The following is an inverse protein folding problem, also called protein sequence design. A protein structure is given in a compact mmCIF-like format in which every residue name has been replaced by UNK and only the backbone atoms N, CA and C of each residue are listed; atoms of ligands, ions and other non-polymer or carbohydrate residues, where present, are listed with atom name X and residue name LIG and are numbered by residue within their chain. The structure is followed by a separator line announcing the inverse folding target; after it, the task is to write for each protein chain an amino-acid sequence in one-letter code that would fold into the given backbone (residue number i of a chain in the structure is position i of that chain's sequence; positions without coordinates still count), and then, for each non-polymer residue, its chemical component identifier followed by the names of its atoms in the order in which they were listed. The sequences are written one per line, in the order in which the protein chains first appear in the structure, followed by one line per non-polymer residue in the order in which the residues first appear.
data_IF_792031177915
#
_entry.id   IF_792031177915
#
_cell.length_a   1.000
_cell.length_b   1.000
_cell.length_c   1.000
_cell.angle_alpha   90.00
_cell.angle_beta   90.00
_cell.angle_gamma   90.00
#
_symmetry.space_group_name_H-M   'P 1'
#
loop_
_entity.id
_entity.type
_entity.pdbx_description
1 polymer ?
#
# COMPACT_ATOMS: atom_id res chain seq x y z
N UNK A 1 3.41 -15.48 4.42
CA UNK A 1 3.36 -14.74 3.85
C UNK A 1 2.77 -14.55 2.41
N UNK A 2 2.04 -13.19 2.17
CA UNK A 2 0.98 -12.81 0.93
C UNK A 2 2.42 -12.63 -0.03
N UNK A 3 2.00 -13.08 -1.12
CA UNK A 3 2.94 -13.20 -2.32
C UNK A 3 1.84 -12.26 -3.59
N UNK A 4 3.16 -10.95 -3.27
CA UNK A 4 2.75 -9.77 -4.39
C UNK A 4 2.47 -9.99 -5.55
N UNK A 5 2.94 -11.41 -6.39
CA UNK A 5 2.14 -11.85 -7.60
C UNK A 5 1.37 -12.19 -8.02
N UNK A 6 0.47 -12.93 -6.73
CA UNK A 6 -0.78 -13.97 -6.45
C UNK A 6 -1.90 -13.22 -6.03
N UNK A 7 -3.18 -13.37 -6.32
CA UNK A 7 -4.07 -13.14 -5.74
C UNK A 7 -3.79 -13.08 -4.20
N UNK A 8 -3.96 -12.28 -3.14
CA UNK A 8 -4.19 -11.77 -1.55
C UNK A 8 -4.59 -10.81 -1.38
N UNK A 9 -4.92 -10.74 0.11
CA UNK A 9 -6.38 -10.10 0.71
C UNK A 9 -5.34 -9.31 1.77
N UNK A 10 -4.26 -8.70 1.70
CA UNK A 10 -3.40 -7.88 2.19
C UNK A 10 -4.42 -7.09 2.55
N UNK A 11 -4.74 -6.61 4.07
CA UNK A 11 -5.54 -5.12 4.75
C UNK A 11 -4.23 -4.00 4.59
N UNK A 12 -4.60 -2.55 5.07
CA UNK A 12 -3.76 -1.98 5.36
C UNK A 12 -2.72 -2.62 6.54
N UNK A 13 -3.79 -2.45 7.84
CA UNK A 13 -3.33 -2.68 9.05
C UNK A 13 -2.32 -3.88 9.70
N UNK A 14 -3.10 -4.80 8.64
CA UNK A 14 -1.38 -6.47 8.47
C UNK A 14 -0.22 -6.18 7.81
N UNK A 15 -0.63 -4.88 6.66
CA UNK A 15 0.64 -4.85 6.35
C UNK A 15 1.50 -3.53 6.98
N UNK A 16 0.53 -3.02 7.88
CA UNK A 16 1.72 -2.37 8.88
C UNK A 16 2.15 -3.37 10.04
N UNK A 17 1.80 -4.23 10.44
CA UNK A 17 2.12 -5.03 11.59
C UNK A 17 2.97 -6.23 10.65
N UNK A 18 2.99 -6.31 9.42
CA UNK A 18 3.92 -7.20 8.99
C UNK A 18 5.52 -7.02 8.55
N UNK A 19 5.33 -5.50 8.11
CA UNK A 19 6.54 -4.36 7.25
C UNK A 19 6.75 -3.21 8.39
N UNK A 20 7.53 -3.65 9.57
CA UNK A 20 7.78 -2.31 10.16
C UNK A 20 7.97 -0.63 9.55
N UNK A 21 8.74 -0.46 8.00
CA UNK A 21 8.74 0.28 7.24
C UNK A 21 7.94 0.69 6.42
N UNK A 22 6.83 0.11 6.30
CA UNK A 22 5.39 0.62 6.01
C UNK A 22 4.91 1.37 5.66
N UNK A 23 5.04 2.59 6.63
CA UNK A 23 4.59 3.93 7.09
C UNK A 23 5.77 5.04 6.10
N UNK A 24 6.73 4.75 6.28
CA UNK A 24 7.74 5.32 6.02
C UNK A 24 7.49 5.21 4.15
N UNK A 25 7.18 3.80 3.99
CA UNK A 25 7.02 3.72 2.32
C UNK A 25 5.67 4.36 1.78
N UNK A 26 4.55 4.44 2.42
CA UNK A 26 3.76 5.00 2.29
C UNK A 26 4.09 6.31 2.06
N UNK A 27 4.35 7.15 3.10
CA UNK A 27 4.66 8.40 2.78
C UNK A 27 5.90 8.98 1.55
N UNK A 28 6.83 7.87 1.31
CA UNK A 28 7.32 8.27 -0.25
C UNK A 28 7.04 7.84 -1.03
N UNK A 29 5.95 7.07 -1.12
CA UNK A 29 4.95 6.72 -2.05
C UNK A 29 3.93 8.24 -2.59
N UNK A 30 3.41 9.07 -1.84
CA UNK A 30 2.92 10.22 -1.51
C UNK A 30 3.38 11.18 -2.08
N UNK A 31 4.89 11.28 -1.34
CA UNK A 31 5.90 12.33 -2.16
C UNK A 31 6.22 11.96 -3.97
N UNK A 32 6.36 10.51 -4.08
CA UNK A 32 6.80 10.43 -5.61
C UNK A 32 5.52 10.26 -6.93
N UNK A 33 3.98 9.71 -5.91
CA UNK A 33 2.99 9.78 -6.93
C UNK A 33 1.77 10.86 -6.41
N UNK A 34 1.67 12.05 -6.06
CA UNK A 34 0.89 12.72 -5.26
C UNK A 34 -0.88 12.93 -6.04
N UNK A 35 -0.62 12.74 -7.29
CA UNK A 35 -1.90 12.35 -8.46
C UNK A 35 -2.24 11.03 -8.05
N UNK A 36 -1.64 10.27 -7.57
CA UNK A 36 -1.99 8.86 -7.44
C UNK A 36 -2.16 7.57 -8.43
N UNK A 37 -1.11 8.10 -9.68
CA UNK A 37 -1.70 7.38 -10.97
C UNK A 37 -1.18 6.03 -11.14
N UNK A 38 -0.35 5.81 -10.04
CA UNK A 38 -0.07 3.94 -9.94
C UNK A 38 -0.72 3.57 -9.16
N UNK A 39 -1.49 3.88 -8.29
CA UNK A 39 -2.64 3.52 -7.25
C UNK A 39 -4.01 2.59 -8.06
N UNK A 40 -3.96 1.39 -7.88
CA UNK A 40 -5.65 0.77 -8.09
C UNK A 40 -6.30 0.83 -7.17
N UNK A 41 -7.56 0.40 -7.06
CA UNK A 41 -8.33 0.23 -5.68
C UNK A 41 -7.70 -0.52 -4.80
N UNK A 42 -7.21 -2.02 -4.84
CA UNK A 42 -6.40 -2.85 -4.09
C UNK A 42 -5.45 -1.68 -3.23
N UNK A 43 -4.32 -1.35 -4.40
CA UNK A 43 -3.33 -0.18 -3.59
C UNK A 43 -3.92 0.71 -2.58
N UNK A 44 -4.75 1.54 -3.06
CA UNK A 44 -5.63 2.95 -2.54
C UNK A 44 -6.12 1.72 -1.48
N UNK A 45 -6.92 0.74 -1.30
CA UNK A 45 -7.55 0.43 -0.15
C UNK A 45 -5.80 0.08 0.61
N UNK A 46 -4.62 -0.95 0.56
CA UNK A 46 -3.89 -0.90 0.85
C UNK A 46 -2.75 -0.11 1.43
N UNK A 47 -2.77 0.95 1.35
CA UNK A 47 -2.19 2.43 1.39
C UNK A 47 -3.37 3.30 2.37
N UNK A 48 -4.72 2.88 2.56
CA UNK A 48 -5.01 4.16 3.17
C UNK A 48 -5.43 5.15 1.91
N UNK A 49 -5.16 5.28 0.90
CA UNK A 49 -5.63 6.28 0.31
C UNK A 49 -7.30 6.27 -0.98
N UNK A 50 -7.33 7.46 -1.22
CA UNK A 50 -8.69 8.07 -2.18
C UNK A 50 -7.78 7.78 -3.24
N UNK A 51 -8.66 6.94 -4.17
CA UNK A 51 -7.90 7.39 -5.41
C UNK A 51 -9.44 7.98 -6.44
#
# INVERSE_FOLDING_TARGET
DPHWGKLNSLTHDAACALYPNFENFKALRRELDPRGRMLNPYLAGLFGAQI
#
